data_IF_723545903656
#
_entry.id   IF_723545903656
#
_cell.length_a   1.000
_cell.length_b   1.000
_cell.length_c   1.000
_cell.angle_alpha   90.00
_cell.angle_beta   90.00
_cell.angle_gamma   90.00
#
_symmetry.space_group_name_H-M   'P 1'
#
loop_
_entity.id
_entity.type
_entity.pdbx_description
1 polymer ?
#
# COMPACT_ATOMS: atom_id res chain seq x y z
N UNK A 1 3.39 -12.27 32.01
CA UNK A 1 4.03 -10.84 31.50
C UNK A 1 4.03 -10.78 30.32
N UNK A 2 3.30 -10.14 29.33
CA UNK A 2 2.61 -10.39 28.16
C UNK A 2 1.61 -9.16 27.59
N UNK A 3 2.31 -7.92 28.14
CA UNK A 3 1.24 -7.10 27.53
C UNK A 3 1.52 -6.77 26.22
N UNK A 4 0.60 -7.56 25.70
CA UNK A 4 -0.45 -7.30 24.37
C UNK A 4 0.53 -5.85 23.31
N UNK A 5 1.50 -6.15 22.57
CA UNK A 5 1.93 -5.19 21.84
C UNK A 5 0.95 -4.00 20.84
N UNK A 6 0.13 -4.87 20.63
CA UNK A 6 -1.82 -3.98 20.12
C UNK A 6 -1.74 -3.16 21.22
N UNK A 7 -1.87 -3.22 22.42
CA UNK A 7 -2.26 -2.14 23.23
C UNK A 7 -0.63 -0.65 23.45
N UNK A 8 0.96 -1.18 22.92
CA UNK A 8 1.35 -0.35 22.96
C UNK A 8 1.64 0.41 21.48
N UNK A 9 0.75 -0.17 20.52
CA UNK A 9 1.06 1.24 19.12
C UNK A 9 -0.23 1.61 19.84
N UNK A 10 -1.38 1.78 20.20
CA UNK A 10 -2.48 2.49 20.12
C UNK A 10 -2.10 3.56 21.23
N UNK A 11 -1.06 3.67 21.65
CA UNK A 11 -0.55 4.52 22.67
C UNK A 11 0.62 5.60 21.83
N UNK A 12 1.08 5.42 20.77
CA UNK A 12 2.12 6.27 19.89
C UNK A 12 1.68 6.83 18.77
N UNK A 13 0.49 6.11 17.94
CA UNK A 13 -0.76 6.45 16.65
C UNK A 13 -2.03 6.33 16.70
N UNK A 14 -2.75 7.07 17.65
CA UNK A 14 -4.10 6.76 17.85
C UNK A 14 -4.85 6.92 16.92
N UNK A 15 -4.87 7.48 15.58
CA UNK A 15 -5.23 7.81 14.43
C UNK A 15 -5.32 6.55 13.37
N UNK A 16 -4.15 5.71 13.40
CA UNK A 16 -3.98 4.83 12.59
C UNK A 16 -4.81 3.66 13.20
N UNK A 17 -5.05 3.10 14.13
CA UNK A 17 -5.72 2.41 15.41
C UNK A 17 -7.52 2.72 14.88
N UNK A 18 -7.70 4.13 15.41
CA UNK A 18 -9.25 4.58 15.11
C UNK A 18 -9.67 4.17 13.98
N UNK A 19 -8.70 4.36 12.42
CA UNK A 19 -9.22 4.62 10.58
C UNK A 19 -9.64 3.01 10.95
N UNK A 20 -9.15 2.00 11.26
CA UNK A 20 -8.93 0.60 11.45
C UNK A 20 -9.92 0.10 11.83
N UNK A 21 -10.47 0.65 13.05
CA UNK A 21 -11.56 0.24 14.30
C UNK A 21 -12.55 0.64 13.74
N UNK A 22 -12.76 1.90 12.76
CA UNK A 22 -14.18 2.96 12.34
C UNK A 22 -14.49 2.29 11.13
N UNK A 23 -13.57 1.64 10.36
CA UNK A 23 -14.39 0.66 9.18
C UNK A 23 -14.72 -0.59 9.10
N UNK A 24 -13.73 -1.36 10.40
CA UNK A 24 -14.58 -2.68 11.12
C UNK A 24 -15.35 -2.54 11.06
N UNK A 25 -16.12 -1.93 12.26
CA UNK A 25 -17.67 -1.30 12.44
C UNK A 25 -19.13 -1.35 11.39
N UNK A 26 -18.23 -0.29 10.38
CA UNK A 26 -19.43 -0.27 9.22
C UNK A 26 -19.20 -1.38 8.20
N UNK A 27 -18.40 -1.94 8.21
CA UNK A 27 -18.37 -3.34 6.91
C UNK A 27 -18.67 -4.12 8.06
N UNK A 28 -18.96 -4.48 9.12
CA UNK A 28 -19.21 -5.73 10.19
C UNK A 28 -18.09 -6.70 10.15
N UNK A 29 -17.35 -5.95 9.93
CA UNK A 29 -15.84 -7.05 9.89
C UNK A 29 -15.64 -7.67 11.14
N UNK A 30 -15.44 -9.14 11.37
CA UNK A 30 -15.40 -10.07 12.77
C UNK A 30 -13.93 -9.34 13.30
N UNK A 31 -13.46 -8.87 14.28
CA UNK A 31 -12.45 -8.29 14.70
C UNK A 31 -11.20 -9.75 14.62
N UNK A 32 -11.46 -10.79 14.47
CA UNK A 32 -10.45 -11.85 14.72
C UNK A 32 -10.17 -12.22 13.51
N UNK A 33 -10.90 -11.22 12.46
CA UNK A 33 -10.02 -11.90 10.60
C UNK A 33 -9.78 -10.35 10.01
N UNK A 34 -9.00 -9.36 11.08
CA UNK A 34 -8.01 -8.38 11.07
C UNK A 34 -6.96 -8.68 10.84
N UNK A 35 -6.72 -8.95 9.75
CA UNK A 35 -4.93 -9.30 9.34
C UNK A 35 -3.69 -8.15 10.19
N UNK A 36 -2.86 -8.47 10.63
CA UNK A 36 -1.95 -7.04 10.42
C UNK A 36 -1.60 -6.53 9.32
N UNK A 37 -1.10 -5.17 9.06
CA UNK A 37 -0.46 -4.69 7.93
C UNK A 37 0.66 -4.98 7.19
N UNK A 38 -0.26 -5.74 6.08
CA UNK A 38 1.28 -6.11 4.85
C UNK A 38 2.15 -5.12 4.37
N UNK A 39 3.17 -5.21 4.72
CA UNK A 39 4.96 -4.36 4.24
C UNK A 39 4.43 -3.90 2.63
N UNK A 40 3.72 -5.13 1.78
CA UNK A 40 3.47 -5.24 0.84
C UNK A 40 2.53 -4.11 0.12
N UNK A 41 1.96 -3.25 1.20
CA UNK A 41 0.84 -2.13 0.70
C UNK A 41 1.62 -0.78 1.47
N UNK A 42 2.89 -0.81 1.86
CA UNK A 42 3.11 0.17 1.91
C UNK A 42 2.98 1.37 1.08
N UNK A 43 2.94 2.60 1.34
CA UNK A 43 2.50 3.97 -0.05
C UNK A 43 3.63 3.58 -0.83
N UNK A 44 3.85 4.03 -1.90
CA UNK A 44 4.77 4.34 -2.99
C UNK A 44 6.17 5.06 -2.39
N UNK A 45 7.16 4.43 -2.17
CA UNK A 45 8.27 5.74 -2.12
C UNK A 45 8.43 6.35 -3.48
N UNK A 46 8.30 7.55 -3.17
CA UNK A 46 8.29 8.77 -4.17
C UNK A 46 9.82 9.35 -4.05
N UNK A 47 10.41 9.29 -3.12
CA UNK A 47 12.11 9.45 -3.09
C UNK A 47 11.97 11.16 -3.02
N UNK A 48 13.02 11.72 -3.68
CA UNK A 48 12.80 12.91 -3.57
C UNK A 48 11.48 14.16 -3.68
N UNK A 49 10.59 13.21 -4.06
CA UNK A 49 8.79 13.66 -3.82
C UNK A 49 8.28 13.69 -2.75
N UNK A 50 9.02 12.75 -1.89
CA UNK A 50 8.37 12.17 -0.13
C UNK A 50 8.02 14.22 0.52
N UNK A 51 7.03 14.03 1.02
CA UNK A 51 6.68 14.69 1.97
C UNK A 51 6.14 16.20 1.01
N UNK A 52 6.44 15.76 0.16
CA UNK A 52 6.08 17.30 -0.90
C UNK A 52 4.56 17.47 -1.07
N UNK A 53 4.38 18.93 -1.93
CA UNK A 53 2.69 19.34 -2.19
C UNK A 53 2.57 18.05 -3.30
N UNK A 54 1.50 18.08 -3.35
CA UNK A 54 0.34 16.99 -4.16
C UNK A 54 0.64 17.51 -6.04
N UNK A 55 0.91 18.92 -5.92
CA UNK A 55 0.78 19.96 -7.03
C UNK A 55 2.37 19.23 -7.87
N UNK A 56 3.08 18.23 -7.23
CA UNK A 56 4.50 17.91 -7.56
C UNK A 56 4.09 16.62 -8.36
N UNK A 57 2.93 15.70 -8.06
CA UNK A 57 2.03 14.42 -8.91
C UNK A 57 1.95 14.60 -9.79
N UNK A 58 2.02 15.19 -10.46
CA UNK A 58 1.70 15.06 -12.16
C UNK A 58 3.26 14.91 -13.11
N UNK A 59 4.47 15.34 -12.19
CA UNK A 59 5.73 15.35 -12.97
C UNK A 59 6.14 13.82 -12.77
N UNK A 60 5.59 13.25 -11.08
CA UNK A 60 5.78 11.70 -11.33
C UNK A 60 5.11 10.97 -12.46
N UNK A 61 3.84 11.09 -12.54
CA UNK A 61 2.59 10.56 -13.62
C UNK A 61 3.52 10.68 -14.62
N UNK A 62 3.72 12.06 -15.32
CA UNK A 62 4.55 11.95 -16.62
C UNK A 62 5.51 11.52 -16.68
N UNK A 63 6.36 10.87 -15.59
CA UNK A 63 7.45 10.04 -15.86
C UNK A 63 6.80 8.18 -16.17
N UNK A 64 6.05 7.92 -15.04
CA UNK A 64 5.39 6.63 -15.26
C UNK A 64 4.36 6.45 -16.13
N UNK A 65 3.88 7.47 -17.42
CA UNK A 65 3.18 7.16 -18.67
C UNK A 65 4.24 6.82 -19.75
N UNK A 66 5.83 7.14 -19.30
CA UNK A 66 6.85 7.12 -20.43
C UNK A 66 7.42 5.54 -20.08
N UNK A 67 7.43 5.39 -19.21
CA UNK A 67 8.11 3.40 -18.75
C UNK A 67 7.18 3.52 -17.39
N UNK A 68 7.19 2.08 -16.98
CA UNK A 68 6.84 1.83 -15.71
C UNK A 68 7.83 1.17 -14.64
N UNK A 69 8.83 1.46 -15.39
CA UNK A 69 10.66 1.43 -15.10
C UNK A 69 11.40 2.50 -13.69
N UNK A 70 10.67 3.36 -14.68
CA UNK A 70 11.13 4.80 -14.31
C UNK A 70 11.20 5.11 -12.54
N UNK A 71 11.95 5.02 -11.99
CA UNK A 71 11.83 5.46 -10.40
C UNK A 71 12.01 6.90 -10.27
N UNK A 72 11.40 7.60 -9.46
CA UNK A 72 11.84 9.05 -9.06
C UNK A 72 13.09 9.14 -8.60
N UNK A 73 13.18 10.34 -8.38
CA UNK A 73 14.85 10.92 -8.20
C UNK A 73 15.05 10.30 -6.61
N UNK A 74 16.09 10.02 -6.47
CA UNK A 74 16.36 9.16 -4.71
C UNK A 74 16.68 10.47 -4.34
N UNK A 75 16.85 10.36 -2.99
CA UNK A 75 17.23 11.08 -1.50
C UNK A 75 18.04 10.52 -0.80
N UNK A 76 18.97 11.41 0.32
CA UNK A 76 20.20 10.86 0.62
C UNK A 76 20.06 10.39 2.06
N UNK A 77 18.69 10.41 2.36
CA UNK A 77 18.37 9.74 3.32
C UNK A 77 17.52 8.85 3.95
N UNK A 78 17.73 7.79 2.85
CA UNK A 78 17.36 6.35 2.58
C UNK A 78 16.03 6.16 2.70
N UNK A 79 14.67 7.05 2.03
CA UNK A 79 13.52 7.07 2.09
C UNK A 79 13.47 6.64 0.25
N UNK A 80 12.63 5.06 0.12
CA UNK A 80 12.47 4.49 -0.80
C UNK A 80 11.93 5.32 -2.21
N UNK A 81 12.91 5.16 -3.22
CA UNK A 81 12.48 5.61 -4.63
C UNK A 81 11.97 4.34 -5.43
N UNK A 82 10.66 4.13 -5.49
CA UNK A 82 9.93 2.85 -6.39
C UNK A 82 8.71 3.05 -8.01
N UNK A 83 9.53 2.70 -8.67
CA UNK A 83 8.73 2.31 -9.78
C UNK A 83 7.35 1.99 -9.82
N UNK A 84 6.88 2.31 -11.24
CA UNK A 84 5.15 1.54 -11.03
C UNK A 84 5.40 0.58 -10.80
N UNK A 85 6.69 -0.65 -11.53
CA UNK A 85 6.95 -2.16 -11.95
C UNK A 85 7.08 -2.79 -10.07
N UNK A 86 8.26 -1.69 -9.52
CA UNK A 86 8.36 -2.48 -8.12
C UNK A 86 6.84 -2.44 -7.43
N UNK A 87 6.17 -1.14 -7.38
CA UNK A 87 5.28 -1.77 -6.81
C UNK A 87 3.92 -3.42 -7.48
N UNK A 88 4.13 -3.11 -8.71
CA UNK A 88 3.34 -4.09 -9.02
C UNK A 88 3.52 -5.43 -8.57
N UNK A 89 5.48 -5.84 -8.36
CA UNK A 89 5.86 -7.02 -7.92
C UNK A 89 5.65 -7.15 -6.80
N UNK A 90 5.55 -6.19 -5.65
CA UNK A 90 5.01 -6.09 -4.16
C UNK A 90 3.53 -6.21 -4.55
N UNK A 91 2.62 -5.95 -5.15
CA UNK A 91 0.95 -6.62 -4.64
C UNK A 91 0.81 -7.18 -4.97
N UNK A 92 1.44 -7.92 -6.25
CA UNK A 92 1.39 -9.46 -7.11
C UNK A 92 1.85 -10.26 -5.45
N UNK A 93 2.91 -10.36 -5.17
CA UNK A 93 3.33 -11.15 -3.93
C UNK A 93 2.56 -11.40 -2.93
N UNK A 94 1.64 -9.87 -2.53
CA UNK A 94 0.23 -9.89 -1.53
C UNK A 94 -0.94 -11.33 -2.78
N UNK A 95 -1.02 -10.82 -3.31
CA UNK A 95 -1.99 -11.89 -4.08
C UNK A 95 -1.39 -13.08 -3.99
N UNK A 96 -0.66 -13.75 -3.97
CA UNK A 96 0.19 -15.09 -3.98
C UNK A 96 -0.44 -15.84 -2.78
N UNK A 97 -0.30 -14.41 -1.44
CA UNK A 97 -0.19 -14.34 -0.36
C UNK A 97 -1.53 -14.82 0.05
N UNK A 98 -2.82 -14.32 -0.33
CA UNK A 98 -3.87 -14.19 0.06
C UNK A 98 -4.62 -15.31 -0.27
N UNK A 99 -4.01 -15.50 -1.94
CA UNK A 99 -4.26 -16.78 -2.52
C UNK A 99 -4.43 -17.69 -2.26
N UNK A 100 -3.28 -18.24 -1.39
CA UNK A 100 -2.77 -19.33 -0.54
C UNK A 100 -3.44 -19.71 0.68
N UNK A 101 -3.36 -17.88 1.50
CA UNK A 101 -3.45 -18.33 3.01
C UNK A 101 -5.51 -18.09 3.56
N UNK A 102 -6.36 -17.27 2.21
CA UNK A 102 -7.27 -16.69 2.50
C UNK A 102 -8.47 -17.79 1.26
N UNK A 103 -7.64 -18.98 1.04
CA UNK A 103 -8.49 -19.43 -0.68
C UNK A 103 -9.99 -19.65 0.04
N UNK A 104 -10.83 -18.91 -0.57
CA UNK A 104 -12.42 -19.56 -0.75
C UNK A 104 -13.12 -18.04 0.41
N UNK A 105 -12.29 -17.31 0.56
CA UNK A 105 -12.81 -16.46 1.99
C UNK A 105 -12.84 -15.20 0.79
N UNK A 106 -13.94 -14.23 1.05
CA UNK A 106 -13.74 -12.70 0.95
C UNK A 106 -12.77 -11.56 1.59
N UNK A 107 -12.02 -11.36 0.93
CA UNK A 107 -10.92 -10.34 1.26
C UNK A 107 -11.41 -8.92 1.02
N UNK A 108 -10.86 -7.95 2.02
CA UNK A 108 -11.36 -6.89 1.14
C UNK A 108 -9.96 -6.39 1.96
N UNK A 109 -9.31 -5.61 0.78
CA UNK A 109 -7.92 -5.45 0.62
C UNK A 109 -8.16 -3.56 1.19
N UNK A 110 -7.46 -3.11 2.06
CA UNK A 110 -7.36 -1.07 2.17
C UNK A 110 -5.90 -0.82 1.73
N UNK A 111 -5.34 0.14 0.95
CA UNK A 111 -4.06 0.51 0.71
C UNK A 111 -4.16 1.64 1.16
N UNK A 112 -3.20 2.22 1.68
CA UNK A 112 -2.56 4.02 2.35
C UNK A 112 -2.70 5.04 0.95
N UNK A 113 -2.71 4.69 -0.09
CA UNK A 113 -2.74 5.20 -1.04
C UNK A 113 -3.80 4.48 -2.52
N UNK A 114 -3.72 5.28 -3.62
CA UNK A 114 -4.33 5.21 -4.79
C UNK A 114 -3.40 4.17 -5.84
N UNK A 115 -2.32 4.12 -5.54
CA UNK A 115 -0.97 3.43 -6.52
C UNK A 115 -1.16 2.10 -6.56
N UNK A 116 -0.88 1.11 -5.67
CA UNK A 116 -1.07 -0.16 -4.95
C UNK A 116 -2.28 -0.94 -6.02
N UNK A 117 -3.48 -0.32 -5.40
CA UNK A 117 -4.71 -0.76 -5.81
C UNK A 117 -5.07 -0.50 -7.80
N UNK A 118 -4.51 1.00 -8.23
CA UNK A 118 -4.29 1.11 -9.65
C UNK A 118 -3.69 0.09 -9.90
N UNK A 119 -2.30 -0.15 -9.62
CA UNK A 119 -1.43 -0.90 -10.54
C UNK A 119 -2.14 -2.48 -10.53
N UNK A 120 -2.38 -3.00 -9.55
CA UNK A 120 -3.00 -4.00 -8.89
C UNK A 120 -4.01 -4.49 -10.01
N UNK A 121 -5.09 -3.66 -10.15
CA UNK A 121 -6.18 -3.49 -10.61
C UNK A 121 -5.74 -3.82 -12.81
N UNK A 122 -4.89 -2.82 -12.74
CA UNK A 122 -4.20 -2.70 -13.91
C UNK A 122 -3.71 -4.15 -14.47
N UNK A 123 -2.94 -4.78 -13.78
CA UNK A 123 -2.28 -5.95 -13.74
C UNK A 123 -3.14 -6.93 -13.85
N UNK A 124 -3.84 -7.36 -13.23
CA UNK A 124 -5.19 -8.23 -13.29
C UNK A 124 -5.97 -8.28 -14.72
N UNK A 125 -5.87 -7.25 -15.02
CA UNK A 125 -7.01 -7.10 -16.37
C UNK A 125 -5.88 -6.86 -17.59
N UNK A 126 -4.52 -7.11 -17.71
CA UNK A 126 -3.81 -7.29 -18.63
C UNK A 126 -3.49 -5.77 -19.27
N UNK A 127 -3.95 -4.62 -18.55
CA UNK A 127 -3.45 -3.38 -19.07
C UNK A 127 -2.12 -2.97 -18.97
N UNK A 128 -1.51 -1.54 -19.78
CA UNK A 128 -0.50 -1.78 -19.79
C UNK A 128 -0.31 -0.96 -18.39
N UNK A 129 0.83 -0.88 -17.57
CA UNK A 129 1.45 -0.54 -16.61
C UNK A 129 1.57 0.87 -16.44
N UNK A 130 2.41 1.49 -17.59
CA UNK A 130 2.02 3.10 -18.02
C UNK A 130 1.11 3.76 -17.43
N UNK A 131 0.92 5.06 -16.67
CA UNK A 131 -0.12 5.70 -16.32
C UNK A 131 -0.77 6.82 -17.15
#
# INVERSE_FOLDING_TARGET
MGLNVYQELARYHPWKTYVKLGRAAVCRLIRSHIVPEYSFLDARGLGAFEGKSLETLPEVYASDSISPDIKPPPINDGTPNESVADVFVRVTQLMSILETQYSGDTVVIVSPDSDNLSILQAGLIGLDLRR
#
